data_IF_680539426747
#
_entry.id   IF_680539426747
#
_cell.length_a   1.000
_cell.length_b   1.000
_cell.length_c   1.000
_cell.angle_alpha   90.00
_cell.angle_beta   90.00
_cell.angle_gamma   90.00
#
_symmetry.space_group_name_H-M   'P 1'
#
loop_
_entity.id
_entity.type
_entity.pdbx_description
1 polymer ?
#
# COMPACT_ATOMS: atom_id res chain seq x y z
N UNK A 1 -24.05 -37.00 -9.25
CA UNK A 1 -24.31 -35.70 -9.34
C UNK A 1 -22.77 -35.14 -9.15
N UNK A 2 -22.41 -34.73 -10.04
CA UNK A 2 -20.59 -34.13 -9.87
C UNK A 2 -20.88 -32.58 -9.64
N UNK A 3 -20.31 -32.26 -8.38
CA UNK A 3 -20.43 -30.74 -7.90
C UNK A 3 -19.17 -30.33 -8.18
N UNK A 4 -18.50 -29.56 -9.04
CA UNK A 4 -17.71 -28.91 -9.30
C UNK A 4 -17.24 -27.64 -8.53
N UNK A 5 -16.38 -27.27 -7.61
CA UNK A 5 -16.24 -26.16 -6.63
C UNK A 5 -15.05 -25.76 -7.08
N UNK A 6 -15.15 -24.55 -7.72
CA UNK A 6 -13.57 -23.68 -8.40
C UNK A 6 -13.25 -22.95 -7.24
N UNK A 7 -12.23 -23.44 -6.46
CA UNK A 7 -11.55 -22.70 -5.39
C UNK A 7 -10.64 -21.80 -5.54
N UNK A 8 -10.31 -21.64 -6.93
CA UNK A 8 -9.00 -20.42 -7.18
C UNK A 8 -9.66 -19.18 -6.65
N UNK A 9 -8.80 -18.22 -5.39
CA UNK A 9 -8.78 -16.91 -5.43
C UNK A 9 -9.39 -16.00 -6.53
N UNK A 10 -10.37 -15.77 -6.61
CA UNK A 10 -10.48 -14.10 -7.43
C UNK A 10 -9.64 -13.16 -7.56
N UNK A 11 -7.95 -13.51 -8.07
CA UNK A 11 -6.79 -12.21 -7.90
C UNK A 11 -6.62 -11.96 -9.08
N UNK A 12 -7.04 -10.52 -8.75
CA UNK A 12 -6.28 -9.51 -9.81
C UNK A 12 -4.96 -8.47 -9.14
N UNK A 13 -3.93 -9.07 -10.05
CA UNK A 13 -2.88 -8.13 -9.39
C UNK A 13 -2.45 -6.51 -10.55
N UNK A 14 -2.61 -6.02 -9.94
CA UNK A 14 -1.58 -4.53 -10.88
C UNK A 14 0.03 -4.49 -10.56
N UNK A 15 0.78 -4.27 -11.38
CA UNK A 15 1.54 -4.40 -11.42
C UNK A 15 2.65 -3.27 -12.43
N UNK A 16 3.16 -2.22 -11.83
CA UNK A 16 3.62 -0.98 -12.90
C UNK A 16 4.71 -0.08 -12.43
N UNK A 17 5.87 -0.17 -13.11
CA UNK A 17 6.81 0.50 -12.90
C UNK A 17 7.16 1.40 -14.17
N UNK A 18 7.61 2.76 -13.24
CA UNK A 18 7.11 4.00 -13.90
C UNK A 18 9.01 5.14 -13.99
N UNK A 19 8.68 5.50 -14.47
CA UNK A 19 9.61 6.87 -14.14
C UNK A 19 9.10 8.21 -14.81
N UNK A 20 8.92 9.19 -13.90
CA UNK A 20 8.16 10.39 -13.91
C UNK A 20 9.47 11.89 -13.39
N UNK A 21 10.05 12.38 -14.44
CA UNK A 21 10.89 13.11 -14.26
C UNK A 21 12.10 12.36 -13.57
N UNK A 22 12.73 12.71 -12.49
CA UNK A 22 14.30 12.50 -11.43
C UNK A 22 13.41 11.04 -11.02
N UNK A 23 12.24 10.92 -10.78
CA UNK A 23 11.84 9.92 -9.45
C UNK A 23 11.21 8.80 -10.67
N UNK A 24 11.74 7.19 -10.03
CA UNK A 24 11.03 6.32 -10.21
C UNK A 24 9.62 5.87 -9.38
N UNK A 25 8.81 5.19 -10.28
CA UNK A 25 7.47 5.30 -9.11
C UNK A 25 6.75 3.82 -9.83
N UNK A 26 6.66 3.30 -8.61
CA UNK A 26 6.05 1.76 -8.13
C UNK A 26 5.08 1.49 -7.81
N UNK A 27 4.20 0.42 -8.68
CA UNK A 27 2.59 0.74 -8.28
C UNK A 27 2.70 -0.91 -8.19
N UNK A 28 1.90 -0.99 -7.32
CA UNK A 28 1.63 -2.48 -6.76
C UNK A 28 0.04 -2.54 -6.27
N UNK A 29 -1.18 -3.23 -7.00
CA UNK A 29 -2.34 -3.53 -6.49
C UNK A 29 -2.60 -4.71 -6.23
N UNK A 30 -3.37 -5.25 -5.64
CA UNK A 30 -3.67 -7.13 -5.28
C UNK A 30 -5.30 -6.68 -4.30
N UNK A 31 -6.02 -7.01 -5.45
CA UNK A 31 -7.21 -7.74 -5.04
C UNK A 31 -7.70 -8.81 -5.02
N UNK A 32 -7.96 -9.24 -3.66
CA UNK A 32 -7.96 -10.53 -2.96
C UNK A 32 -9.27 -10.82 -2.21
N UNK A 33 -10.11 -11.97 -2.21
CA UNK A 33 -11.08 -11.94 -0.89
C UNK A 33 -11.68 -10.80 -0.57
N UNK A 34 -12.07 -10.08 -1.63
CA UNK A 34 -12.45 -8.60 -1.13
C UNK A 34 -11.76 -7.52 -0.65
N UNK A 35 -10.75 -8.12 0.01
CA UNK A 35 -9.23 -7.17 0.00
C UNK A 35 -8.63 -6.05 -0.93
N UNK A 36 -8.78 -5.23 -1.26
CA UNK A 36 -8.11 -4.36 -1.92
C UNK A 36 -6.62 -3.93 -0.99
N UNK A 37 -5.34 -4.58 -1.24
CA UNK A 37 -4.15 -4.52 -0.65
C UNK A 37 -3.34 -3.37 -1.58
N UNK A 38 -2.35 -2.39 -1.57
CA UNK A 38 -2.04 -1.24 -2.51
C UNK A 38 -0.28 -1.04 -1.90
N UNK A 39 0.57 -0.88 -2.89
CA UNK A 39 1.58 -0.07 -2.33
C UNK A 39 2.14 0.46 -3.64
N UNK A 40 2.46 2.07 -2.78
CA UNK A 40 2.61 3.09 -4.12
C UNK A 40 3.52 3.78 -3.58
N UNK A 41 4.74 3.87 -4.30
CA UNK A 41 6.34 4.40 -4.03
C UNK A 41 6.69 5.56 -4.77
N UNK A 42 7.17 6.20 -4.32
CA UNK A 42 8.28 6.98 -5.34
C UNK A 42 9.34 7.66 -4.81
N UNK A 43 10.59 7.01 -5.56
CA UNK A 43 11.79 7.10 -5.25
C UNK A 43 12.70 7.99 -6.53
N UNK A 44 13.43 8.51 -5.08
CA UNK A 44 14.83 9.63 -5.75
C UNK A 44 15.97 8.79 -5.42
N UNK A 45 16.68 8.43 -6.73
CA UNK A 45 17.79 7.28 -6.79
C UNK A 45 17.31 6.35 -5.66
N UNK A 46 17.97 5.97 -5.05
CA UNK A 46 17.48 4.71 -4.15
C UNK A 46 17.00 5.21 -2.88
N UNK A 47 16.70 5.94 -2.84
CA UNK A 47 15.84 6.41 -1.50
C UNK A 47 14.36 6.76 -1.80
N UNK A 48 13.92 5.90 -0.88
CA UNK A 48 12.19 6.19 -0.82
C UNK A 48 11.71 7.56 0.08
N UNK A 49 11.30 8.28 -1.05
CA UNK A 49 10.77 9.83 -0.51
C UNK A 49 9.27 9.75 -0.10
N UNK A 50 8.13 8.56 -1.01
CA UNK A 50 7.06 8.18 -0.28
C UNK A 50 6.80 7.20 -0.61
N UNK A 51 5.94 6.21 0.56
CA UNK A 51 5.93 4.96 0.13
C UNK A 51 4.32 5.04 0.76
N UNK A 52 3.17 4.80 -0.21
CA UNK A 52 1.88 4.73 0.18
C UNK A 52 1.69 2.91 0.56
N UNK A 53 1.04 3.12 1.79
CA UNK A 53 1.11 0.86 1.57
C UNK A 53 -0.43 0.95 2.89
N UNK A 54 -0.69 -0.24 3.03
CA UNK A 54 -1.84 -0.80 3.38
C UNK A 54 -1.67 -2.13 4.10
N UNK A 55 -0.23 -2.80 4.00
CA UNK A 55 -0.12 -4.04 4.89
C UNK A 55 0.25 -3.87 5.84
N UNK A 56 -0.02 -5.25 6.73
CA UNK A 56 -0.38 -5.20 8.29
C UNK A 56 0.90 -4.51 8.94
N UNK A 57 1.21 -3.35 9.40
CA UNK A 57 2.47 -2.75 9.80
C UNK A 57 2.40 -2.94 11.54
N UNK A 58 3.07 -3.68 12.44
CA UNK A 58 3.21 -3.32 13.61
C UNK A 58 3.02 -1.77 14.55
N UNK A 59 3.89 -0.57 13.81
CA UNK A 59 3.74 0.60 13.54
C UNK A 59 2.70 1.19 13.51
N UNK A 60 1.92 0.76 12.03
CA UNK A 60 0.83 1.48 12.01
C UNK A 60 0.06 1.19 12.84
N UNK A 61 -0.21 0.04 13.36
CA UNK A 61 -1.28 -0.88 14.38
C UNK A 61 -0.82 0.09 15.65
N UNK A 62 0.50 0.31 15.99
CA UNK A 62 0.66 1.06 17.66
C UNK A 62 0.43 2.79 17.10
N UNK A 63 0.40 3.90 15.98
CA UNK A 63 0.13 4.65 15.87
C UNK A 63 -1.34 4.56 15.40
N UNK A 64 -2.39 3.45 15.26
CA UNK A 64 -3.44 4.11 15.09
C UNK A 64 -4.36 3.76 16.77
N UNK A 65 -4.09 2.76 17.52
CA UNK A 65 -4.52 1.79 18.77
C UNK A 65 -3.76 2.11 20.20
N UNK A 66 -2.68 3.15 20.08
CA UNK A 66 -1.54 3.47 20.95
C UNK A 66 -1.00 1.98 21.90
N UNK A 67 -1.39 1.17 21.17
CA UNK A 67 -0.30 -0.29 21.28
C UNK A 67 -0.30 -1.09 20.44
N UNK A 68 0.60 -2.31 20.33
CA UNK A 68 0.79 -3.49 20.03
C UNK A 68 -0.08 -4.42 20.39
N UNK A 69 -1.08 -5.17 20.34
CA UNK A 69 -2.21 -6.08 20.65
C UNK A 69 -2.38 -7.03 19.73
N UNK A 70 -2.32 -8.63 19.83
CA UNK A 70 -2.73 -9.56 19.09
C UNK A 70 -4.16 -9.31 18.37
N UNK A 71 -5.00 -8.91 19.04
CA UNK A 71 -6.64 -8.17 18.95
C UNK A 71 -6.43 -7.57 17.15
N UNK A 72 -4.76 -6.68 17.03
CA UNK A 72 -4.83 -5.97 16.13
C UNK A 72 -4.07 -6.52 14.63
N UNK A 73 -3.76 -7.75 15.23
CA UNK A 73 -2.62 -8.75 14.55
C UNK A 73 -3.52 -8.68 12.78
N UNK A 74 -2.74 -8.29 12.12
CA UNK A 74 -2.87 -8.28 10.29
C UNK A 74 -3.66 -7.50 10.21
N UNK A 75 -4.36 -6.34 10.74
CA UNK A 75 -4.91 -5.43 10.25
C UNK A 75 -4.16 -4.70 9.20
N UNK A 76 -5.26 -4.02 7.93
CA UNK A 76 -4.89 -4.12 6.89
C UNK A 76 -4.89 -2.21 7.16
N UNK A 77 -3.85 -1.31 7.57
CA UNK A 77 -4.28 -0.09 8.57
C UNK A 77 -3.58 0.77 7.04
N UNK A 78 -4.62 1.45 6.10
CA UNK A 78 -3.12 2.73 5.02
C UNK A 78 -2.59 4.09 6.39
N UNK A 79 -1.35 3.56 5.87
CA UNK A 79 -0.07 4.95 5.80
C UNK A 79 0.41 4.79 4.91
N UNK A 80 1.60 6.12 4.82
CA UNK A 80 2.33 6.32 4.32
C UNK A 80 3.90 6.65 4.94
N UNK A 81 4.75 6.21 4.37
CA UNK A 81 6.21 6.02 5.00
C UNK A 81 6.66 7.66 4.07
N UNK A 82 7.58 8.16 4.91
CA UNK A 82 8.67 9.18 4.13
C UNK A 82 9.69 9.35 5.14
N UNK A 83 11.11 9.60 4.65
CA UNK A 83 12.32 10.16 4.54
C UNK A 83 12.89 8.52 5.00
N UNK A 84 12.81 7.95 3.48
CA UNK A 84 13.36 6.65 3.49
C UNK A 84 12.61 5.47 4.63
N UNK A 85 11.44 5.31 4.53
CA UNK A 85 10.71 4.97 6.00
C UNK A 85 10.91 4.91 7.45
N UNK A 86 11.39 5.74 7.83
CA UNK A 86 12.14 6.10 8.90
C UNK A 86 10.62 6.92 9.66
N UNK A 87 10.01 8.10 9.08
CA UNK A 87 8.93 8.37 9.23
C UNK A 87 7.88 7.89 9.00
N UNK A 88 6.71 7.41 9.82
CA UNK A 88 5.46 6.70 9.54
C UNK A 88 4.11 7.99 9.47
N UNK A 89 3.03 8.38 8.57
CA UNK A 89 1.83 8.51 9.29
C UNK A 89 0.37 8.00 8.88
N UNK A 90 -0.39 7.71 9.78
CA UNK A 90 -1.60 7.52 8.81
C UNK A 90 -2.17 7.85 7.90
N UNK A 91 -2.89 7.29 7.12
CA UNK A 91 -3.53 8.11 6.07
C UNK A 91 -4.65 7.28 5.69
N UNK A 92 -6.18 8.06 4.92
CA UNK A 92 -7.03 7.62 4.66
C UNK A 92 -6.69 6.08 3.18
N UNK A 93 -7.16 5.68 3.29
CA UNK A 93 -7.47 4.76 2.12
C UNK A 93 -7.00 5.37 0.44
N UNK A 94 -5.47 5.15 -0.17
CA UNK A 94 -5.08 5.45 -0.69
C UNK A 94 -5.62 4.82 -2.20
N UNK A 95 -6.44 5.44 -3.43
CA UNK A 95 -6.92 4.70 -4.73
C UNK A 95 -5.62 5.11 -5.52
N UNK A 96 -5.00 4.71 -6.43
CA UNK A 96 -4.44 4.72 -7.73
C UNK A 96 -4.50 6.27 -8.51
N UNK A 97 -5.79 6.77 -8.12
CA UNK A 97 -6.19 7.85 -8.80
C UNK A 97 -6.36 9.10 -8.03
N UNK A 98 -6.21 8.81 -7.10
CA UNK A 98 -5.32 10.01 -5.34
C UNK A 98 -3.83 10.03 -5.54
N UNK A 99 -3.60 8.78 -5.60
CA UNK A 99 -1.87 8.40 -5.96
C UNK A 99 -1.28 9.44 -7.19
N UNK A 100 -1.84 9.31 -8.26
CA UNK A 100 -1.71 9.86 -9.43
C UNK A 100 -1.41 11.30 -9.07
N UNK A 101 -2.47 11.91 -7.97
CA UNK A 101 -2.71 13.01 -8.09
C UNK A 101 -2.14 13.72 -6.71
N UNK A 102 -1.83 13.09 -6.26
CA UNK A 102 -1.02 13.48 -5.06
C UNK A 102 0.69 13.80 -5.56
N UNK A 103 1.16 12.47 -7.06
CA UNK A 103 2.02 12.71 -7.28
C UNK A 103 2.69 14.15 -8.25
N UNK A 104 1.54 14.36 -9.04
CA UNK A 104 1.08 15.49 -9.80
C UNK A 104 1.43 17.04 -9.42
N UNK A 105 1.21 17.01 -7.24
CA UNK A 105 1.12 18.20 -6.89
C UNK A 105 2.15 18.09 -6.02
N UNK A 106 3.19 17.14 -6.09
CA UNK A 106 4.42 17.33 -4.80
C UNK A 106 5.94 16.71 -6.11
N UNK A 107 5.83 16.45 -6.78
CA UNK A 107 6.82 16.50 -8.00
C UNK A 107 6.91 17.73 -9.05
#
# INVERSE_FOLDING_TARGET
MSYHTDITPKRAILNLHAKYGSCRVFVTELFSDSIRKYRYYVLMGNRVEAGFDNSPDPRAIRLRYGKIGEEHAGEHIPHLHREDKTEMTLTKEMTFEDFVRWLENNQ
#
